data_IF_452355160573
#
_entry.id   IF_452355160573
#
_cell.length_a   1.000
_cell.length_b   1.000
_cell.length_c   1.000
_cell.angle_alpha   90.00
_cell.angle_beta   90.00
_cell.angle_gamma   90.00
#
_symmetry.space_group_name_H-M   'P 1'
#
loop_
_entity.id
_entity.type
_entity.pdbx_description
1 polymer ?
#
# COMPACT_ATOMS: atom_id res chain seq x y z
N UNK A 1 7.94 13.85 -3.55
CA UNK A 1 6.96 14.13 -4.39
C UNK A 1 6.82 14.96 -4.68
N UNK A 2 6.65 16.41 -4.42
CA UNK A 2 6.05 17.44 -4.39
C UNK A 2 7.64 18.51 -4.85
N UNK A 3 8.83 18.46 -3.52
CA UNK A 3 9.97 18.82 -4.03
C UNK A 3 10.96 18.32 -5.08
N UNK A 4 10.59 17.08 -5.55
CA UNK A 4 10.77 16.21 -6.91
C UNK A 4 10.30 17.36 -8.13
N UNK A 5 8.84 17.09 -8.03
CA UNK A 5 8.57 17.74 -9.37
C UNK A 5 8.37 19.50 -9.55
N UNK A 6 8.46 19.83 -8.53
CA UNK A 6 9.07 21.08 -8.04
C UNK A 6 10.22 21.64 -8.87
N UNK A 7 11.46 20.97 -8.34
CA UNK A 7 12.53 21.02 -8.61
C UNK A 7 12.52 21.05 -10.12
N UNK A 8 11.64 19.67 -11.06
CA UNK A 8 11.96 19.39 -12.30
C UNK A 8 11.43 20.60 -13.11
N UNK A 9 10.25 21.33 -12.59
CA UNK A 9 9.51 22.58 -13.28
C UNK A 9 10.49 23.58 -12.71
N UNK A 10 10.98 23.78 -12.05
CA UNK A 10 11.91 25.20 -11.38
C UNK A 10 13.16 25.29 -12.63
N UNK A 11 13.85 24.03 -12.59
CA UNK A 11 15.25 23.56 -13.03
C UNK A 11 15.06 23.51 -15.01
N UNK A 12 14.18 23.06 -15.27
CA UNK A 12 13.65 22.93 -17.03
C UNK A 12 14.11 21.70 -17.38
N UNK A 13 14.52 21.01 -16.51
CA UNK A 13 15.29 19.31 -16.87
C UNK A 13 14.40 18.50 -16.19
N UNK A 14 14.43 17.69 -16.97
CA UNK A 14 13.64 16.14 -16.26
C UNK A 14 14.50 15.27 -14.91
N UNK A 15 16.08 15.93 -14.78
CA UNK A 15 16.20 15.62 -13.42
C UNK A 15 15.78 16.26 -12.48
N UNK A 16 15.55 15.69 -11.83
CA UNK A 16 15.02 16.19 -10.48
C UNK A 16 15.83 16.19 -9.33
N UNK A 17 15.58 15.61 -8.23
CA UNK A 17 16.49 15.46 -6.99
C UNK A 17 17.40 14.20 -7.17
N UNK A 18 18.69 13.77 -6.88
CA UNK A 18 19.20 13.04 -7.17
C UNK A 18 18.44 11.71 -6.40
N UNK A 19 18.48 10.50 -6.64
CA UNK A 19 18.08 9.23 -6.24
C UNK A 19 18.30 8.96 -5.08
N UNK A 20 19.42 9.26 -4.17
CA UNK A 20 20.20 8.57 -2.89
C UNK A 20 19.32 10.23 -2.02
N UNK A 21 19.54 11.43 -2.44
CA UNK A 21 18.92 12.76 -1.67
C UNK A 21 16.99 11.77 -1.69
N UNK A 22 16.24 11.55 -2.46
CA UNK A 22 15.34 11.15 -2.58
C UNK A 22 14.49 10.25 -1.38
N UNK A 23 15.14 9.35 -1.93
CA UNK A 23 15.41 7.64 -1.12
C UNK A 23 15.71 8.06 0.40
N UNK A 24 16.88 8.98 0.53
CA UNK A 24 17.18 9.58 2.42
C UNK A 24 15.92 10.35 3.02
N UNK A 25 15.41 11.08 1.69
CA UNK A 25 14.32 12.15 2.48
C UNK A 25 13.11 11.37 2.85
N UNK A 26 12.80 10.28 1.47
CA UNK A 26 11.31 9.28 2.01
C UNK A 26 11.65 8.42 3.38
N UNK A 27 13.01 8.12 3.95
CA UNK A 27 13.35 7.14 4.44
C UNK A 27 13.18 7.30 6.11
N UNK A 28 13.33 8.75 5.60
CA UNK A 28 13.49 10.13 7.55
C UNK A 28 12.25 10.30 7.39
N UNK A 29 11.08 10.59 6.32
CA UNK A 29 9.45 11.24 6.86
C UNK A 29 9.10 9.76 7.10
N UNK A 30 9.53 8.60 6.27
CA UNK A 30 8.59 7.64 6.80
C UNK A 30 9.28 6.85 8.30
N UNK A 31 9.79 6.79 8.67
CA UNK A 31 10.82 7.04 10.18
C UNK A 31 10.39 7.99 11.14
N UNK A 32 9.99 8.96 10.96
CA UNK A 32 9.36 10.26 11.33
C UNK A 32 7.83 9.84 12.15
N UNK A 33 7.59 9.37 11.26
CA UNK A 33 5.60 8.87 10.96
C UNK A 33 5.81 7.17 11.55
N UNK A 34 6.63 6.64 11.86
CA UNK A 34 6.50 5.19 12.48
C UNK A 34 7.01 5.55 14.09
N UNK A 35 8.03 6.71 14.38
CA UNK A 35 7.81 7.60 15.53
C UNK A 35 6.71 8.25 16.39
N UNK A 36 5.95 8.52 15.36
CA UNK A 36 4.46 9.13 15.83
C UNK A 36 3.88 8.06 15.98
N UNK A 37 3.40 6.99 15.32
CA UNK A 37 3.02 6.34 15.90
C UNK A 37 3.03 5.22 17.18
N UNK A 38 4.59 5.13 17.61
CA UNK A 38 4.64 4.70 18.64
C UNK A 38 4.61 5.85 19.60
N UNK A 39 4.90 6.65 19.42
CA UNK A 39 4.13 7.62 20.81
C UNK A 39 2.93 8.06 21.09
N UNK A 40 2.02 7.67 19.91
CA UNK A 40 0.89 7.68 20.26
C UNK A 40 -0.36 6.62 20.54
N UNK A 41 0.20 5.59 20.91
CA UNK A 41 -0.01 4.42 21.12
C UNK A 41 -0.07 4.73 22.96
N UNK A 42 -1.33 4.24 23.05
CA UNK A 42 -1.72 3.99 24.48
C UNK A 42 -0.94 3.33 25.43
N UNK A 43 -0.41 3.78 26.18
CA UNK A 43 0.47 2.96 27.42
C UNK A 43 0.19 1.39 27.48
N UNK A 44 -0.49 1.18 27.86
CA UNK A 44 -1.14 -0.43 28.22
C UNK A 44 -1.18 -1.00 26.41
N UNK A 45 -0.87 -0.53 25.69
CA UNK A 45 -0.96 -1.22 23.87
C UNK A 45 0.87 -1.56 23.97
N UNK A 46 1.10 -2.56 23.82
CA UNK A 46 2.22 -2.99 22.63
C UNK A 46 2.90 -2.18 21.86
N UNK A 47 3.09 -1.30 21.16
CA UNK A 47 3.51 -0.59 19.86
C UNK A 47 4.37 -1.15 18.92
N UNK A 48 4.99 -2.26 19.59
CA UNK A 48 6.42 -3.02 18.23
C UNK A 48 5.59 -4.18 18.13
N UNK A 49 4.10 -4.91 18.69
CA UNK A 49 3.52 -5.87 18.15
C UNK A 49 3.23 -5.94 16.52
N UNK A 50 3.77 -6.82 15.97
CA UNK A 50 2.88 -7.60 14.76
C UNK A 50 2.68 -8.77 14.94
N UNK A 51 1.11 -8.38 14.23
CA UNK A 51 0.38 -9.81 14.44
C UNK A 51 0.29 -10.67 12.82
N UNK A 52 0.81 -12.10 12.80
CA UNK A 52 0.93 -12.53 11.71
C UNK A 52 -0.44 -13.39 11.07
N UNK A 53 -0.87 -13.26 10.07
CA UNK A 53 -2.25 -13.73 9.75
C UNK A 53 -2.30 -14.85 9.80
N UNK A 54 -3.55 -15.68 10.13
CA UNK A 54 -3.49 -17.41 10.25
C UNK A 54 -3.03 -17.51 11.36
N UNK A 55 -2.12 -16.86 12.46
CA UNK A 55 -0.96 -17.58 13.68
C UNK A 55 -1.37 -16.61 14.57
N UNK A 56 -3.02 -16.44 15.19
CA UNK A 56 -3.52 -15.59 16.30
C UNK A 56 -2.36 -15.37 17.67
N UNK A 57 -1.58 -16.32 17.73
CA UNK A 57 -0.85 -16.92 19.07
C UNK A 57 0.81 -16.41 18.56
N UNK A 58 1.06 -16.36 17.06
CA UNK A 58 2.08 -15.85 17.29
C UNK A 58 2.01 -14.43 16.72
N UNK A 59 2.91 -13.85 17.35
CA UNK A 59 3.47 -12.33 17.35
C UNK A 59 4.66 -12.09 17.54
N UNK A 60 5.30 -11.13 16.46
CA UNK A 60 6.80 -10.81 16.17
C UNK A 60 6.65 -9.25 17.24
N UNK A 61 7.21 -9.42 18.12
CA UNK A 61 7.29 -7.92 19.61
C UNK A 61 8.94 -7.83 19.49
N UNK A 62 9.80 -6.97 19.03
CA UNK A 62 10.77 -6.38 18.75
C UNK A 62 10.68 -4.93 18.41
N UNK A 63 11.18 -4.34 19.18
CA UNK A 63 10.71 -2.29 18.84
C UNK A 63 12.25 -2.52 17.26
N UNK A 64 12.97 -3.01 17.80
CA UNK A 64 14.04 -2.73 16.48
C UNK A 64 13.53 -3.13 15.05
N UNK A 65 13.55 -4.18 15.51
CA UNK A 65 12.59 -4.68 13.65
C UNK A 65 11.13 -4.02 13.45
N UNK A 66 10.29 -4.04 14.77
CA UNK A 66 9.80 -2.75 14.31
C UNK A 66 9.90 -1.85 13.49
N UNK A 67 10.68 -0.87 13.85
CA UNK A 67 10.79 0.49 13.32
C UNK A 67 11.57 0.41 12.19
N UNK A 68 12.50 -0.61 11.87
CA UNK A 68 12.98 -0.86 10.48
C UNK A 68 11.69 -1.02 9.25
N UNK A 69 10.86 -2.15 9.81
CA UNK A 69 10.36 -2.80 9.10
C UNK A 69 8.92 -2.05 8.49
N UNK A 70 8.61 -1.39 9.67
CA UNK A 70 7.14 -0.35 9.18
C UNK A 70 7.94 0.85 8.58
N UNK A 71 8.94 1.20 8.74
CA UNK A 71 9.52 2.39 7.98
C UNK A 71 9.69 1.76 6.73
N UNK A 72 10.28 0.84 6.58
CA UNK A 72 10.79 -0.47 5.44
C UNK A 72 9.44 -0.44 4.12
N UNK A 73 7.78 -0.25 5.12
CA UNK A 73 6.51 -0.53 4.87
C UNK A 73 6.07 0.44 4.18
N UNK A 74 6.61 2.02 4.76
CA UNK A 74 5.64 3.07 4.21
C UNK A 74 6.54 3.02 2.83
N UNK A 75 7.82 3.32 3.07
CA UNK A 75 9.01 3.66 1.78
C UNK A 75 8.73 2.69 0.33
N UNK A 76 8.63 1.27 0.93
CA UNK A 76 8.36 0.44 0.04
C UNK A 76 7.18 0.68 -1.08
N UNK A 77 6.28 0.73 -0.28
CA UNK A 77 4.26 1.32 -0.62
C UNK A 77 4.40 2.49 -1.74
N UNK A 78 5.25 3.61 -0.66
CA UNK A 78 5.13 4.63 -1.33
C UNK A 78 5.76 4.48 -2.88
N UNK A 79 6.67 3.69 -3.18
CA UNK A 79 7.88 3.81 -4.72
C UNK A 79 6.65 2.77 -5.28
N UNK A 80 6.22 1.32 -4.89
CA UNK A 80 5.44 0.65 -5.77
C UNK A 80 3.92 1.30 -6.13
N UNK A 81 3.68 2.18 -5.50
CA UNK A 81 2.76 2.65 -6.42
C UNK A 81 2.76 4.17 -6.89
N UNK A 82 4.18 4.50 -7.04
CA UNK A 82 4.61 5.31 -7.79
C UNK A 82 5.17 4.55 -9.17
N UNK A 83 5.49 3.56 -9.34
CA UNK A 83 5.95 2.41 -10.05
C UNK A 83 4.66 2.13 -10.89
N UNK A 84 3.39 1.79 -9.82
CA UNK A 84 2.37 1.68 -10.62
C UNK A 84 1.31 2.61 -11.57
N UNK A 85 2.13 4.25 -11.39
CA UNK A 85 1.19 5.10 -11.82
C UNK A 85 1.43 5.30 -13.71
N UNK A 86 1.65 4.19 -14.14
CA UNK A 86 2.21 4.36 -15.78
C UNK A 86 1.03 4.49 -16.71
N UNK A 87 -0.21 4.39 -16.26
CA UNK A 87 -1.47 4.02 -17.21
C UNK A 87 -2.41 5.62 -16.70
N UNK A 88 -3.23 5.89 -17.45
CA UNK A 88 -4.41 6.75 -16.79
C UNK A 88 -5.38 5.69 -16.35
N UNK A 89 -5.51 6.16 -14.92
CA UNK A 89 -6.46 5.52 -14.07
C UNK A 89 -5.62 4.08 -13.35
N UNK A 90 -4.66 3.61 -13.57
CA UNK A 90 -3.65 2.24 -13.15
C UNK A 90 -3.92 2.09 -11.42
N UNK A 91 -3.45 3.48 -11.16
CA UNK A 91 -2.87 3.63 -9.82
C UNK A 91 -3.83 3.87 -9.07
N UNK A 92 -5.03 4.66 -9.15
CA UNK A 92 -6.05 4.77 -8.79
C UNK A 92 -6.85 3.90 -8.55
N UNK A 93 -7.38 3.09 -9.67
CA UNK A 93 -8.47 1.88 -9.11
C UNK A 93 -7.75 0.47 -8.96
N UNK A 94 -6.21 0.52 -8.62
CA UNK A 94 -5.60 -0.46 -7.82
C UNK A 94 -5.42 -0.29 -6.31
N UNK A 95 -5.49 1.31 -6.41
CA UNK A 95 -5.32 1.57 -4.78
C UNK A 95 -6.73 1.32 -4.00
N UNK A 96 -7.68 2.22 -4.60
CA UNK A 96 -9.30 2.48 -4.58
C UNK A 96 -9.41 1.04 -3.61
N UNK A 97 -10.09 0.08 -4.09
CA UNK A 97 -9.96 -1.24 -3.49
C UNK A 97 -8.65 -1.55 -2.31
N UNK A 98 -7.71 -1.12 -2.10
CA UNK A 98 -7.12 -1.28 -0.59
C UNK A 98 -7.27 -0.36 0.34
N UNK A 99 -8.39 0.49 -0.03
CA UNK A 99 -8.89 1.94 0.74
C UNK A 99 -10.02 1.28 1.42
N UNK A 100 -10.27 0.95 0.44
CA UNK A 100 -12.23 0.38 1.08
C UNK A 100 -11.57 -0.85 2.35
N UNK A 101 -10.71 -1.74 1.83
CA UNK A 101 -10.56 -2.95 2.66
C UNK A 101 -10.24 -2.27 4.15
N UNK A 102 -9.29 -1.45 4.02
CA UNK A 102 -8.76 -0.61 5.13
C UNK A 102 -9.69 0.13 5.84
N UNK A 103 -10.89 1.14 5.03
CA UNK A 103 -12.09 1.49 5.64
C UNK A 103 -12.91 0.55 6.67
N UNK A 104 -13.44 -0.79 5.93
CA UNK A 104 -14.11 -1.90 6.88
C UNK A 104 -13.64 -1.94 7.87
N UNK A 105 -12.14 -3.09 7.74
CA UNK A 105 -11.28 -3.38 9.11
C UNK A 105 -11.11 -1.95 9.64
N UNK A 106 -10.65 -1.46 9.70
CA UNK A 106 -10.65 0.25 10.87
C UNK A 106 -12.06 0.35 11.61
N UNK A 107 -13.60 0.00 10.76
CA UNK A 107 -14.39 0.34 11.40
C UNK A 107 -14.75 -1.17 12.35
N UNK A 108 -14.48 -2.43 11.75
CA UNK A 108 -14.62 -3.19 12.56
C UNK A 108 -13.59 -3.37 14.41
N UNK A 109 -12.36 -2.96 14.04
CA UNK A 109 -11.71 -2.87 14.89
C UNK A 109 -11.81 -1.66 15.99
N UNK A 110 -12.49 -0.69 15.32
CA UNK A 110 -12.87 0.30 16.29
C UNK A 110 -13.78 0.38 16.91
N UNK A 111 -14.52 -0.52 16.46
CA UNK A 111 -16.40 -0.81 17.71
C UNK A 111 -15.86 -2.06 18.68
N UNK A 112 -16.07 -1.68 20.07
CA UNK A 112 -15.92 -3.43 20.68
C UNK A 112 -16.33 -4.61 20.47
N UNK A 113 -17.70 -4.29 20.37
CA UNK A 113 -18.61 -6.00 20.06
C UNK A 113 -17.83 -5.97 18.69
N UNK A 114 -17.90 -5.65 17.35
CA UNK A 114 -17.39 -6.04 16.52
C UNK A 114 -15.75 -6.55 16.59
N UNK A 115 -15.48 -6.38 17.34
CA UNK A 115 -13.82 -6.53 17.15
C UNK A 115 -13.71 -8.13 17.88
N UNK A 116 -14.44 -8.03 18.90
CA UNK A 116 -14.48 -9.33 19.89
C UNK A 116 -15.45 -10.58 19.14
N UNK A 117 -16.49 -9.91 17.72
CA UNK A 117 -16.93 -10.99 17.37
C UNK A 117 -16.20 -11.78 16.27
N UNK A 118 -14.64 -10.69 15.18
CA UNK A 118 -13.87 -11.28 14.38
C UNK A 118 -12.42 -12.00 14.98
N UNK A 119 -12.98 -11.72 16.59
CA UNK A 119 -11.18 -11.86 17.10
C UNK A 119 -10.33 -11.19 16.74
N UNK A 120 -10.50 -9.86 16.64
CA UNK A 120 -9.41 -8.91 16.33
C UNK A 120 -8.90 -8.01 17.65
N UNK A 121 -8.07 -7.20 17.84
CA UNK A 121 -7.55 -6.55 19.03
C UNK A 121 -8.30 -5.42 18.70
N UNK A 122 -9.16 -4.44 19.71
CA UNK A 122 -9.80 -3.14 19.69
C UNK A 122 -9.08 -2.35 19.56
N UNK A 123 -8.64 -1.37 18.16
CA UNK A 123 -8.20 -0.40 18.76
C UNK A 123 -8.76 0.83 18.49
N UNK A 124 -9.02 1.97 19.67
CA UNK A 124 -9.63 2.98 20.14
C UNK A 124 -9.54 3.80 18.75
N UNK A 125 -8.42 4.25 18.36
CA UNK A 125 -7.65 4.83 16.97
C UNK A 125 -8.06 4.75 15.75
N UNK A 126 -8.35 3.21 15.75
CA UNK A 126 -9.57 3.60 14.17
C UNK A 126 -10.13 4.29 13.72
N UNK A 127 -10.88 4.31 14.43
CA UNK A 127 -12.14 5.96 13.22
C UNK A 127 -11.75 6.37 13.31
N UNK A 128 -10.42 7.32 13.70
CA UNK A 128 -9.78 8.21 12.58
C UNK A 128 -9.02 7.57 11.48
N UNK A 129 -8.92 6.18 11.39
CA UNK A 129 -8.04 5.75 10.17
C UNK A 129 -9.39 5.54 9.42
N UNK A 130 -10.76 5.15 9.63
CA UNK A 130 -11.95 5.08 8.62
C UNK A 130 -12.23 6.81 8.21
N UNK A 131 -11.83 7.52 9.03
CA UNK A 131 -12.36 8.70 8.59
C UNK A 131 -10.95 9.36 7.21
N UNK A 132 -9.75 8.93 7.77
CA UNK A 132 -8.91 9.23 6.34
C UNK A 132 -8.76 8.07 5.35
N UNK A 133 -9.46 6.70 5.90
CA UNK A 133 -9.65 5.76 4.59
C UNK A 133 -10.70 6.57 3.49
N UNK A 134 -11.95 6.47 3.93
CA UNK A 134 -12.86 7.45 3.29
C UNK A 134 -12.79 8.50 2.75
N UNK A 135 -11.91 9.51 3.24
CA UNK A 135 -11.54 11.05 2.77
C UNK A 135 -10.60 10.16 1.68
N UNK A 136 -9.51 9.92 1.65
CA UNK A 136 -8.99 8.76 0.61
C UNK A 136 -9.47 8.16 -0.95
N UNK A 137 -11.05 7.66 -0.66
CA UNK A 137 -11.76 6.80 -1.30
C UNK A 137 -12.21 8.51 -1.93
N UNK A 138 -12.90 9.01 -1.05
CA UNK A 138 -13.85 10.27 -1.78
C UNK A 138 -12.58 11.09 -2.84
N UNK A 139 -11.40 11.53 -2.33
CA UNK A 139 -10.61 11.55 -3.47
C UNK A 139 -9.79 11.13 -4.52
N UNK A 140 -10.08 9.78 -4.19
CA UNK A 140 -9.48 9.06 -5.71
C UNK A 140 -11.07 8.88 -6.79
N UNK A 141 -12.02 8.49 -6.22
CA UNK A 141 -13.11 8.71 -6.55
C UNK A 141 -12.94 9.66 -7.82
N UNK A 142 -13.35 11.31 -6.95
CA UNK A 142 -13.17 12.48 -7.54
C UNK A 142 -11.76 12.68 -8.58
N UNK A 143 -10.37 12.03 -8.45
CA UNK A 143 -9.30 11.99 -8.97
C UNK A 143 -9.99 11.68 -10.69
N UNK A 144 -10.74 10.05 -10.59
CA UNK A 144 -10.18 9.06 -11.79
C UNK A 144 -11.50 9.92 -12.50
N UNK A 145 -12.69 10.55 -12.03
CA UNK A 145 -13.16 11.23 -12.82
C UNK A 145 -12.64 12.01 -13.69
N UNK A 146 -11.54 12.44 -13.73
CA UNK A 146 -10.37 13.18 -14.57
C UNK A 146 -8.81 12.41 -15.54
N UNK A 147 -8.82 11.54 -14.74
CA UNK A 147 -7.59 10.41 -15.11
C UNK A 147 -8.13 9.17 -15.55
N UNK A 148 -9.09 9.23 -15.84
CA UNK A 148 -9.81 7.82 -16.77
C UNK A 148 -9.24 8.17 -18.03
N UNK A 149 -9.38 6.59 -18.88
CA UNK A 149 -8.36 6.93 -20.26
C UNK A 149 -8.49 8.50 -21.00
N UNK A 150 -7.70 9.22 -21.85
CA UNK A 150 -7.57 9.81 -21.79
C UNK A 150 -7.88 11.14 -21.00
N UNK A 151 -6.60 10.46 -20.00
CA UNK A 151 -6.51 11.28 -18.74
C UNK A 151 -6.16 12.98 -19.30
N UNK A 152 -6.91 14.10 -18.49
CA UNK A 152 -7.02 15.37 -18.54
C UNK A 152 -6.13 15.77 -17.36
N UNK A 153 -5.40 15.00 -15.93
CA UNK A 153 -4.97 15.54 -15.28
C UNK A 153 -4.14 13.91 -14.47
N UNK A 154 -3.20 14.66 -14.25
CA UNK A 154 -2.16 13.29 -13.80
C UNK A 154 -2.08 13.38 -12.67
N UNK A 155 -1.26 12.22 -12.06
CA UNK A 155 -1.02 12.45 -10.50
C UNK A 155 0.52 12.82 -9.52
N UNK A 156 0.82 12.19 -10.73
CA UNK A 156 3.13 12.62 -10.53
C UNK A 156 3.60 12.18 -9.35
N UNK A 157 4.38 12.39 -9.25
CA UNK A 157 4.99 11.51 -8.30
C UNK A 157 4.37 12.16 -6.36
N UNK A 158 4.11 13.40 -6.94
CA UNK A 158 3.36 14.01 -5.29
C UNK A 158 2.32 13.09 -5.25
N UNK A 159 1.36 12.50 -5.89
CA UNK A 159 0.09 12.52 -5.64
C UNK A 159 0.49 10.71 -5.32
N UNK A 160 0.95 9.97 -6.17
CA UNK A 160 1.33 8.46 -6.20
C UNK A 160 2.31 8.04 -4.99
N UNK A 161 3.22 8.76 -4.90
CA UNK A 161 3.73 8.42 -3.37
C UNK A 161 2.83 8.74 -2.18
N UNK A 162 2.55 9.67 -2.23
CA UNK A 162 1.71 10.36 -1.10
C UNK A 162 0.80 9.22 -0.83
N UNK A 163 -0.22 9.13 -1.66
CA UNK A 163 -0.66 7.52 -2.03
C UNK A 163 -0.70 6.48 -1.30
N UNK A 164 0.89 5.91 -1.92
CA UNK A 164 0.91 4.89 -1.21
C UNK A 164 1.93 4.90 0.52
N UNK A 165 2.17 5.87 0.89
CA UNK A 165 2.53 6.54 1.52
C UNK A 165 1.34 6.32 2.62
N UNK A 166 0.43 7.02 2.67
CA UNK A 166 -1.02 6.46 3.15
C UNK A 166 -1.65 5.76 3.56
N UNK A 167 -1.23 4.37 2.05
CA UNK A 167 -2.13 3.62 2.19
C UNK A 167 -1.07 2.27 3.26
N UNK A 168 -0.06 2.60 3.19
CA UNK A 168 1.03 1.71 4.13
C UNK A 168 0.67 2.12 5.66
N UNK A 169 0.99 3.46 5.69
CA UNK A 169 0.55 4.40 7.09
C UNK A 169 -0.99 3.37 7.82
N UNK A 170 -2.30 3.67 6.67
CA UNK A 170 -3.67 3.08 7.03
C UNK A 170 -3.16 1.91 7.83
N UNK A 171 -2.50 0.78 7.15
CA UNK A 171 -2.73 -0.59 7.46
C UNK A 171 -1.53 -0.50 9.17
N UNK A 172 -0.61 0.00 8.68
CA UNK A 172 0.10 0.45 10.30
C UNK A 172 -0.52 0.44 11.43
N UNK A 173 -1.58 1.53 11.17
CA UNK A 173 -2.68 1.99 12.24
C UNK A 173 -3.49 1.27 12.57
N UNK A 174 -3.86 0.22 11.45
CA UNK A 174 -4.90 -0.75 11.72
C UNK A 174 -4.34 -2.49 12.36
N UNK A 175 -2.89 -2.44 12.84
CA UNK A 175 -1.73 -3.69 12.61
C UNK A 175 -2.00 -4.88 11.91
N UNK A 176 -2.42 -4.70 10.77
CA UNK A 176 -2.39 -5.22 9.34
C UNK A 176 -1.53 -5.18 8.44
N UNK A 177 -0.30 -4.38 8.72
CA UNK A 177 0.83 -4.73 7.78
C UNK A 177 1.17 -5.73 6.93
N UNK A 178 0.82 -6.77 7.43
CA UNK A 178 1.54 -8.37 6.78
C UNK A 178 0.46 -8.69 5.58
N UNK A 179 -0.73 -7.71 5.70
CA UNK A 179 -1.91 -7.96 4.82
C UNK A 179 -2.10 -7.13 3.39
N UNK A 180 -0.95 -5.97 4.20
CA UNK A 180 -0.67 -5.10 2.55
C UNK A 180 -0.42 -5.68 1.53
N UNK A 181 0.93 -7.32 1.58
CA UNK A 181 1.11 -7.31 0.06
C UNK A 181 -0.22 -8.43 -0.72
N UNK A 182 -0.67 -8.54 0.40
CA UNK A 182 -2.04 -9.51 -0.37
C UNK A 182 -3.22 -8.93 -1.10
N UNK A 183 -3.45 -7.98 0.22
CA UNK A 183 -4.66 -6.58 -0.14
C UNK A 183 -4.29 -6.16 -1.63
N UNK A 184 -2.47 -5.55 -1.51
CA UNK A 184 -1.83 -4.57 -2.38
C UNK A 184 -1.23 -5.72 -3.65
N UNK A 185 -1.64 -6.88 -3.66
CA UNK A 185 -0.90 -7.86 -4.07
C UNK A 185 -0.67 -7.51 -6.02
N UNK A 186 -1.32 -6.29 -6.60
CA UNK A 186 -1.13 -5.90 -7.99
C UNK A 186 -0.40 -5.06 -7.91
N UNK A 187 -0.17 -4.10 -6.70
CA UNK A 187 0.99 -2.48 -6.40
C UNK A 187 2.29 -3.35 -6.34
N UNK A 188 2.41 -4.97 -5.51
CA UNK A 188 3.62 -5.78 -5.06
C UNK A 188 4.12 -6.33 -6.67
N UNK A 189 3.48 -6.88 -7.47
CA UNK A 189 3.91 -7.37 -8.36
C UNK A 189 4.07 -6.38 -9.39
N UNK A 190 3.84 -5.48 -9.66
CA UNK A 190 4.54 -3.59 -10.36
C UNK A 190 5.97 -4.17 -9.96
N UNK A 191 6.48 -3.78 -8.79
CA UNK A 191 7.66 -3.46 -8.31
C UNK A 191 8.23 -4.81 -8.21
N UNK A 192 7.74 -5.97 -8.05
CA UNK A 192 8.86 -7.59 -8.51
C UNK A 192 8.95 -7.57 -9.35
N UNK A 193 8.51 -6.98 -10.45
CA UNK A 193 8.55 -7.30 -11.51
C UNK A 193 9.81 -6.39 -12.15
N UNK A 194 10.07 -4.85 -11.69
CA UNK A 194 11.01 -3.89 -11.75
C UNK A 194 12.69 -4.67 -11.53
N UNK A 195 12.32 -5.33 -10.17
CA UNK A 195 13.15 -5.87 -9.13
C UNK A 195 13.71 -7.04 -9.87
N UNK A 196 13.52 -8.02 -10.16
CA UNK A 196 13.23 -9.08 -11.21
C UNK A 196 13.85 -8.94 -12.55
N UNK A 197 13.73 -7.78 -12.68
CA UNK A 197 14.19 -7.42 -14.04
C UNK A 197 15.52 -6.63 -14.36
N UNK A 198 15.62 -5.95 -13.28
CA UNK A 198 17.07 -4.87 -13.27
C UNK A 198 18.39 -6.27 -12.71
N UNK A 199 17.50 -7.30 -11.83
CA UNK A 199 18.45 -8.48 -11.20
C UNK A 199 18.80 -9.10 -12.04
N UNK A 200 17.73 -9.87 -12.84
CA UNK A 200 18.14 -10.44 -14.33
C UNK A 200 19.12 -9.87 -15.26
N UNK A 201 18.82 -8.79 -15.70
CA UNK A 201 19.92 -8.09 -16.66
C UNK A 201 21.23 -7.83 -15.76
N UNK A 202 21.45 -7.68 -15.10
CA UNK A 202 22.46 -7.17 -14.21
C UNK A 202 23.47 -8.26 -14.22
N UNK A 203 22.79 -9.79 -13.50
CA UNK A 203 23.62 -11.87 -13.22
C UNK A 203 23.57 -12.01 -14.47
N UNK A 204 22.62 -11.81 -15.48
CA UNK A 204 22.59 -12.48 -16.69
C UNK A 204 22.84 -12.11 -18.04
N UNK A 205 22.23 -10.50 -18.11
CA UNK A 205 22.45 -9.88 -19.04
C UNK A 205 21.38 -10.53 -19.99
N UNK A 206 19.77 -11.16 -19.32
CA UNK A 206 19.28 -11.04 -20.09
C UNK A 206 17.78 -10.60 -19.58
N UNK A 207 17.25 -10.44 -20.11
CA UNK A 207 15.49 -9.95 -19.51
C UNK A 207 14.49 -10.96 -19.74
N UNK A 208 14.03 -10.57 -18.66
CA UNK A 208 12.85 -11.65 -18.23
C UNK A 208 11.30 -11.39 -18.95
N UNK A 209 11.10 -10.17 -18.23
CA UNK A 209 10.18 -9.28 -19.24
C UNK A 209 10.05 -8.98 -20.52
N UNK A 210 9.35 -8.32 -21.50
CA UNK A 210 9.34 -7.36 -22.29
C UNK A 210 9.88 -6.18 -22.15
N UNK A 211 9.46 -5.83 -21.31
CA UNK A 211 9.52 -4.51 -20.51
C UNK A 211 9.05 -4.27 -18.82
N UNK A 212 9.46 -3.43 -18.18
CA UNK A 212 8.96 -3.85 -16.54
C UNK A 212 8.86 -2.33 -16.28
N UNK A 213 7.85 -1.80 -15.76
CA UNK A 213 6.86 -2.62 -15.05
C UNK A 213 5.76 -3.20 -15.57
N UNK A 214 5.15 -4.49 -14.71
CA UNK A 214 3.97 -5.62 -15.79
C UNK A 214 3.44 -4.49 -16.53
N UNK A 215 2.49 -3.36 -16.23
CA UNK A 215 1.87 -3.06 -17.33
C UNK A 215 2.15 -2.63 -18.60
N UNK A 216 3.59 -2.20 -18.45
CA UNK A 216 3.95 -1.90 -19.80
C UNK A 216 4.82 -3.36 -20.67
N UNK A 217 4.99 -4.43 -19.88
CA UNK A 217 4.99 -5.84 -20.26
C UNK A 217 3.84 -6.12 -21.54
N UNK A 218 2.39 -5.89 -20.36
CA UNK A 218 1.33 -6.15 -21.81
C UNK A 218 0.94 -5.50 -22.73
N UNK A 219 1.22 -3.97 -22.40
CA UNK A 219 1.38 -2.50 -23.60
C UNK A 219 2.10 -3.73 -24.57
N UNK A 220 3.21 -3.95 -24.70
CA UNK A 220 4.69 -4.54 -25.69
C UNK A 220 3.78 -5.89 -26.23
N UNK A 221 3.18 -6.92 -25.39
CA UNK A 221 2.13 -8.05 -26.20
C UNK A 221 1.35 -7.02 -27.03
N UNK A 222 0.77 -6.10 -27.16
CA UNK A 222 -0.46 -5.34 -28.12
C UNK A 222 -1.55 -5.32 -27.13
N UNK A 223 -1.72 -5.31 -25.70
CA UNK A 223 -3.07 -5.17 -24.94
C UNK A 223 -3.12 -3.85 -25.14
N UNK A 224 -4.68 -3.28 -25.07
CA UNK A 224 -5.06 -1.66 -24.91
C UNK A 224 -4.96 -1.12 -23.66
N UNK A 225 -4.24 -0.13 -23.11
CA UNK A 225 -4.38 0.60 -21.88
C UNK A 225 -6.01 0.27 -21.24
N UNK A 226 -6.48 0.49 -21.73
CA UNK A 226 -8.20 0.33 -21.17
C UNK A 226 -8.24 -1.06 -20.67
N UNK A 227 -7.71 -2.29 -21.59
CA UNK A 227 -7.87 -3.72 -21.04
C UNK A 227 -6.57 -3.77 -19.96
N UNK A 228 -5.63 -3.46 -20.06
CA UNK A 228 -4.58 -3.94 -18.77
C UNK A 228 -5.12 -2.67 -17.07
N UNK A 229 -5.54 -1.87 -17.44
CA UNK A 229 -6.58 -1.02 -16.37
C UNK A 229 -7.42 -1.78 -15.59
N UNK A 230 -8.57 -2.33 -16.39
CA UNK A 230 -9.78 -2.77 -16.08
C UNK A 230 -8.93 -4.12 -15.37
N UNK A 231 -8.21 -5.65 -16.07
CA UNK A 231 -7.67 -6.67 -15.33
C UNK A 231 -7.06 -6.44 -14.42
N UNK A 232 -6.49 -5.43 -14.19
CA UNK A 232 -5.65 -4.79 -12.75
C UNK A 232 -6.54 -4.55 -11.88
N UNK A 233 -7.76 -3.98 -12.28
CA UNK A 233 -8.65 -3.36 -11.24
C UNK A 233 -9.22 -4.49 -10.45
N UNK A 234 -10.20 -5.62 -11.47
CA UNK A 234 -10.37 -6.91 -11.26
C UNK A 234 -9.36 -8.01 -10.31
N UNK A 235 -8.39 -7.95 -10.48
CA UNK A 235 -7.39 -8.72 -10.16
C UNK A 235 -6.77 -8.07 -8.40
N UNK A 236 -7.03 -6.66 -8.24
CA UNK A 236 -7.12 -5.81 -6.94
C UNK A 236 -8.05 -5.80 -6.23
N UNK A 237 -9.16 -6.36 -6.22
CA UNK A 237 -10.71 -6.09 -6.08
C UNK A 237 -10.60 -7.67 -5.92
N UNK A 238 -10.26 -8.59 -6.11
CA UNK A 238 -10.09 -10.28 -6.13
C UNK A 238 -9.12 -10.19 -4.79
N UNK A 239 -8.21 -9.52 -4.87
CA UNK A 239 -6.85 -9.80 -3.64
C UNK A 239 -7.66 -9.16 -2.46
N UNK A 240 -8.36 -7.72 -2.28
CA UNK A 240 -8.95 -7.13 -1.38
C UNK A 240 -10.14 -8.45 -0.72
N UNK A 241 -10.78 -8.52 -1.74
CA UNK A 241 -11.99 -9.90 -1.13
C UNK A 241 -10.90 -11.76 -0.56
N UNK A 242 -9.59 -11.61 -0.83
CA UNK A 242 -9.22 -12.56 -0.24
C UNK A 242 -8.25 -12.25 0.49
N UNK A 243 -7.57 -10.74 0.86
CA UNK A 243 -7.43 -10.22 2.35
C UNK A 243 -8.69 -10.49 3.32
N UNK A 244 -9.75 -10.11 3.06
CA UNK A 244 -11.21 -10.01 3.64
C UNK A 244 -11.52 -11.51 4.44
N UNK A 245 -11.75 -12.42 3.26
CA UNK A 245 -11.89 -14.22 3.57
C UNK A 245 -10.38 -14.39 4.54
N UNK A 246 -9.27 -14.07 4.44
CA UNK A 246 -8.48 -14.30 5.58
C UNK A 246 -8.75 -13.55 7.06
N UNK A 247 -9.17 -12.14 7.23
CA UNK A 247 -9.36 -11.75 8.33
C UNK A 247 -10.86 -12.86 8.73
N UNK A 248 -11.87 -13.11 8.15
CA UNK A 248 -12.89 -13.77 8.43
C UNK A 248 -12.81 -15.69 8.72
N UNK A 249 -12.10 -15.91 8.19
CA UNK A 249 -10.92 -17.01 8.52
C UNK A 249 -10.68 -17.05 9.90
N UNK A 250 -9.58 -16.22 10.14
CA UNK A 250 -9.30 -15.83 11.48
C UNK A 250 -10.33 -15.61 12.60
N UNK A 251 -11.23 -14.95 12.21
CA UNK A 251 -12.39 -15.02 13.20
C UNK A 251 -12.70 -16.25 13.61
N UNK A 252 -13.61 -17.28 12.45
CA UNK A 252 -13.87 -18.27 12.56
C UNK A 252 -13.00 -19.48 13.41
N UNK A 253 -11.68 -19.29 12.92
CA UNK A 253 -11.01 -20.56 13.51
C UNK A 253 -10.81 -19.90 15.57
N UNK A 254 -10.66 -18.87 15.60
CA UNK A 254 -10.95 -18.48 17.08
C UNK A 254 -12.02 -18.54 18.09
N UNK A 255 -13.18 -18.39 16.92
CA UNK A 255 -14.56 -18.50 17.76
C UNK A 255 -14.94 -20.08 18.00
N UNK A 256 -14.25 -20.74 17.51
CA UNK A 256 -14.37 -22.36 17.93
C UNK A 256 -13.67 -22.78 19.17
N UNK A 257 -13.98 -23.29 20.39
CA UNK A 257 -13.65 -23.46 21.54
C UNK A 257 -12.82 -24.98 20.62
N UNK A 258 -11.86 -25.03 20.90
CA UNK A 258 -10.73 -26.48 20.86
C UNK A 258 -11.68 -27.66 22.46
N UNK A 259 -12.36 -28.13 21.79
CA UNK A 259 -12.60 -29.54 22.72
C UNK A 259 -11.57 -30.24 23.46
#
# INVERSE_FOLDING_TARGET
GAYDDLSKLMQKRNAGISPRVKFFLQYLAAFLAVIAIVFTTPPHVNPYMIQIPFFPDMTLDSPIFYMFFSTFVIVATANAVNLTDGLDGLATRVTLPCFIFVAIIAFIISDTHLAQQFSLEYIFMARDVVTLAVGAIGALMGFLWYNKPKASIFMGDTGSMALGALLAFCFLLIRQELLLPIAGFVILMETLSVIIQITFIKLKNKKVFLFAPLHHHFEQKGWCESTIVERFSICSILCCVFASAIVLLHAYINAVPIE
#
